data_IF_059186512456
#
_entry.id   IF_059186512456
#
_cell.length_a   1.000
_cell.length_b   1.000
_cell.length_c   1.000
_cell.angle_alpha   90.00
_cell.angle_beta   90.00
_cell.angle_gamma   90.00
#
_symmetry.space_group_name_H-M   'P 1'
#
loop_
_entity.id
_entity.type
_entity.pdbx_description
1 polymer ?
#
# COMPACT_ATOMS: atom_id res chain seq x y z
N UNK A 1 26.59 -28.04 9.72
CA UNK A 1 26.34 -26.63 10.54
C UNK A 1 25.93 -25.97 8.89
N UNK A 2 24.23 -25.33 9.12
CA UNK A 2 24.52 -24.26 7.68
C UNK A 2 24.94 -23.18 8.27
N UNK A 3 26.14 -22.52 7.19
CA UNK A 3 26.92 -21.45 7.14
C UNK A 3 25.41 -20.30 6.72
N UNK A 4 25.04 -19.88 7.87
CA UNK A 4 24.31 -18.44 7.77
C UNK A 4 25.36 -17.69 7.31
N UNK A 5 25.51 -17.23 6.05
CA UNK A 5 26.12 -15.56 5.83
C UNK A 5 25.61 -14.82 6.22
N UNK A 6 26.55 -13.72 6.87
CA UNK A 6 26.12 -12.07 6.96
C UNK A 6 24.71 -11.77 6.94
N UNK A 7 23.73 -11.54 7.86
CA UNK A 7 22.66 -10.74 7.71
C UNK A 7 22.69 -9.85 6.57
N UNK A 8 21.96 -9.92 5.59
CA UNK A 8 22.05 -8.45 4.80
C UNK A 8 21.13 -7.16 5.17
N UNK A 9 21.82 -6.10 5.18
CA UNK A 9 20.63 -4.63 5.28
C UNK A 9 19.24 -5.27 4.82
N UNK A 10 18.12 -5.53 5.18
CA UNK A 10 16.49 -6.04 5.18
C UNK A 10 16.21 -4.30 4.78
N UNK A 11 15.13 -4.04 4.16
CA UNK A 11 14.22 -3.06 4.46
C UNK A 11 12.30 -4.02 4.50
N UNK A 12 11.70 -3.37 5.38
CA UNK A 12 10.64 -3.69 5.37
C UNK A 12 9.79 -2.56 3.91
N UNK A 13 9.29 -3.30 2.84
CA UNK A 13 8.96 -2.89 1.64
C UNK A 13 6.92 -2.97 1.63
N UNK A 14 7.01 -1.98 0.77
CA UNK A 14 5.42 -2.51 0.33
C UNK A 14 5.02 -1.71 -0.96
N UNK A 15 4.60 -2.04 -2.06
CA UNK A 15 4.27 -1.03 -3.39
C UNK A 15 2.91 -0.42 -3.40
N UNK A 16 2.53 0.59 -3.66
CA UNK A 16 1.54 1.93 -3.09
C UNK A 16 1.24 3.08 -4.00
N UNK A 17 0.48 3.35 -4.39
CA UNK A 17 -0.43 4.71 -4.78
C UNK A 17 -0.34 5.87 -3.75
N UNK A 18 0.36 6.61 -4.45
CA UNK A 18 0.45 8.08 -3.57
C UNK A 18 -0.53 9.09 -4.12
N UNK A 19 -1.15 9.61 -2.59
CA UNK A 19 -2.26 10.56 -3.00
C UNK A 19 -1.45 11.74 -3.41
N UNK A 20 -2.57 12.50 -4.36
CA UNK A 20 -2.36 13.73 -4.54
C UNK A 20 -2.63 14.80 -3.22
N UNK A 21 -2.09 16.08 -3.75
CA UNK A 21 -2.28 16.96 -2.87
C UNK A 21 -3.39 17.26 -1.95
N UNK A 22 -4.40 17.30 -2.93
CA UNK A 22 -5.75 17.60 -2.51
C UNK A 22 -6.86 16.96 -1.88
N UNK A 23 -6.42 15.21 -2.49
CA UNK A 23 -6.72 14.00 -1.58
C UNK A 23 -6.31 14.04 -0.68
N UNK A 24 -4.78 14.03 -0.22
CA UNK A 24 -4.26 14.55 1.15
C UNK A 24 -4.94 15.30 2.24
N UNK A 25 -5.26 16.85 1.38
CA UNK A 25 -5.55 17.96 2.33
C UNK A 25 -7.03 17.33 2.99
N UNK A 26 -8.04 16.85 1.95
CA UNK A 26 -9.03 16.20 2.61
C UNK A 26 -9.40 15.28 3.54
N UNK A 27 -8.31 14.30 3.37
CA UNK A 27 -8.28 13.52 4.39
C UNK A 27 -7.62 13.78 5.95
N UNK A 28 -6.28 14.56 5.75
CA UNK A 28 -6.21 15.51 6.98
C UNK A 28 -7.29 16.27 7.54
N UNK A 29 -8.03 16.98 6.84
CA UNK A 29 -8.96 17.78 7.92
C UNK A 29 -10.01 16.60 8.66
N UNK A 30 -10.45 15.39 8.08
CA UNK A 30 -10.97 14.60 8.47
C UNK A 30 -10.11 13.97 9.58
N UNK A 31 -9.01 13.31 9.13
CA UNK A 31 -8.38 12.76 10.81
C UNK A 31 -8.46 14.11 11.87
N UNK A 32 -8.05 15.06 11.82
CA UNK A 32 -8.00 16.26 12.26
C UNK A 32 -9.47 16.09 13.50
N UNK A 33 -10.67 16.22 12.73
CA UNK A 33 -12.05 16.08 12.83
C UNK A 33 -12.31 14.90 14.12
N UNK A 34 -11.92 13.73 13.31
CA UNK A 34 -11.94 12.43 13.96
C UNK A 34 -11.22 12.16 15.25
N UNK A 35 -9.60 12.58 15.00
CA UNK A 35 -8.83 12.83 16.51
C UNK A 35 -9.82 13.48 17.64
N UNK A 36 -9.94 14.40 17.43
CA UNK A 36 -11.02 15.25 18.73
C UNK A 36 -12.32 14.26 19.47
N UNK A 37 -12.60 13.06 18.86
CA UNK A 37 -13.65 11.80 19.33
C UNK A 37 -13.09 11.13 19.12
N UNK A 38 -11.61 10.41 18.80
CA UNK A 38 -10.87 9.80 19.15
C UNK A 38 -9.25 9.85 19.23
N UNK A 39 -9.43 10.25 20.57
CA UNK A 39 -7.92 10.80 21.08
C UNK A 39 -7.10 9.47 21.33
N UNK A 40 -7.44 8.18 21.82
CA UNK A 40 -7.06 7.03 21.63
C UNK A 40 -6.31 6.37 20.44
N UNK A 41 -6.69 6.89 19.22
CA UNK A 41 -6.18 6.25 18.16
C UNK A 41 -5.09 6.63 17.18
N UNK A 42 -4.27 5.83 16.61
CA UNK A 42 -2.92 5.99 16.92
C UNK A 42 -3.00 6.78 15.28
N UNK A 43 -3.25 8.15 14.59
CA UNK A 43 -3.75 8.64 13.55
C UNK A 43 -2.60 8.58 13.01
N UNK A 44 -2.67 7.76 11.14
CA UNK A 44 -1.45 8.44 10.54
C UNK A 44 -1.17 9.39 9.92
N UNK A 45 -0.16 10.31 9.96
CA UNK A 45 -0.15 11.45 9.04
C UNK A 45 -0.60 11.57 7.77
N UNK A 46 -0.88 12.41 7.32
CA UNK A 46 -1.62 12.08 6.15
C UNK A 46 -0.49 12.17 4.74
N UNK A 47 0.79 12.74 5.36
CA UNK A 47 2.01 12.19 4.33
C UNK A 47 2.27 10.93 4.00
N UNK A 48 1.96 10.25 4.90
CA UNK A 48 1.94 8.41 4.70
C UNK A 48 0.84 7.72 4.38
N UNK A 49 -0.35 8.63 3.98
CA UNK A 49 -1.23 7.83 3.63
C UNK A 49 -0.98 7.55 1.97
N UNK A 50 -1.75 6.58 1.63
CA UNK A 50 -1.29 5.53 0.57
C UNK A 50 -2.37 4.56 0.13
N UNK A 51 -2.46 4.18 -1.19
CA UNK A 51 -3.25 3.17 -1.40
C UNK A 51 -2.41 1.57 -1.59
N UNK A 52 -2.44 0.81 -0.53
CA UNK A 52 -1.08 -0.33 -0.84
C UNK A 52 -1.64 -1.45 -1.84
N UNK A 53 -0.68 -1.48 -2.78
CA UNK A 53 -1.25 -2.58 -3.80
C UNK A 53 -0.12 -3.74 -3.38
N UNK A 54 0.91 -3.94 -2.89
CA UNK A 54 1.24 -5.12 -2.50
C UNK A 54 2.30 -5.15 -1.47
N UNK A 55 2.07 -5.90 -0.15
CA UNK A 55 2.98 -6.11 0.74
C UNK A 55 4.70 -7.19 0.24
N UNK A 56 5.65 -6.61 0.34
CA UNK A 56 6.81 -7.64 0.29
C UNK A 56 7.58 -7.75 1.37
N UNK A 57 6.96 -7.19 2.38
CA UNK A 57 8.08 -7.97 3.78
C UNK A 57 9.39 -7.13 3.46
N UNK A 58 10.16 -7.79 4.30
CA UNK A 58 11.62 -7.71 4.33
C UNK A 58 12.15 -8.35 3.03
N UNK A 59 12.61 -7.19 2.77
CA UNK A 59 13.14 -7.06 1.08
C UNK A 59 14.89 -6.61 1.50
N UNK A 60 15.99 -7.58 0.84
CA UNK A 60 17.29 -7.76 1.07
C UNK A 60 18.06 -6.22 -0.06
N UNK A 61 18.63 -5.61 0.41
CA UNK A 61 19.01 -4.67 -0.40
C UNK A 61 19.48 -4.44 -1.65
N UNK A 62 20.47 -6.08 -1.89
CA UNK A 62 20.75 -6.39 -3.19
C UNK A 62 19.31 -6.90 -4.00
N UNK A 63 17.89 -6.97 -3.42
CA UNK A 63 16.77 -7.67 -4.27
C UNK A 63 16.21 -5.91 -4.74
N UNK A 64 16.60 -4.99 -4.28
CA UNK A 64 15.54 -3.81 -4.73
C UNK A 64 16.08 -3.42 -6.28
N UNK A 65 16.71 -3.17 -6.66
CA UNK A 65 17.22 -3.16 -8.13
C UNK A 65 16.47 -3.92 -8.80
N UNK A 66 16.46 -5.40 -8.82
CA UNK A 66 15.18 -6.04 -9.26
C UNK A 66 13.90 -6.11 -8.72
N UNK A 67 13.87 -5.41 -8.14
CA UNK A 67 12.17 -5.24 -7.52
C UNK A 67 11.73 -4.42 -8.48
N UNK A 68 13.00 -2.93 -8.34
CA UNK A 68 12.29 -1.80 -8.76
C UNK A 68 12.18 -2.28 -10.61
N UNK A 69 13.04 -2.75 -11.42
CA UNK A 69 12.88 -3.09 -12.52
C UNK A 69 12.04 -3.43 -13.27
N UNK A 70 11.33 -4.87 -11.62
CA UNK A 70 9.96 -5.14 -12.35
C UNK A 70 8.74 -4.74 -11.90
N UNK A 71 9.24 -3.97 -11.31
CA UNK A 71 7.72 -2.50 -11.27
C UNK A 71 8.00 -1.49 -12.33
N UNK A 72 9.22 -0.93 -12.63
CA UNK A 72 8.70 -0.13 -14.29
C UNK A 72 7.99 -1.06 -14.95
N UNK A 73 8.48 -2.36 -15.43
CA UNK A 73 8.51 -3.02 -15.88
C UNK A 73 6.49 -3.02 -16.25
N UNK A 74 6.41 -3.45 -14.57
CA UNK A 74 4.52 -3.53 -14.82
C UNK A 74 3.75 -2.10 -14.91
N UNK A 75 4.70 -1.04 -14.79
CA UNK A 75 3.92 0.43 -14.55
C UNK A 75 4.44 0.90 -16.47
N UNK A 76 4.86 0.43 -17.19
CA UNK A 76 5.29 0.81 -18.61
C UNK A 76 4.28 1.55 -19.20
N UNK A 77 3.43 0.10 -19.64
CA UNK A 77 2.14 0.38 -20.64
C UNK A 77 0.76 0.83 -19.70
N UNK A 78 0.81 1.60 -17.98
CA UNK A 78 -0.15 1.99 -17.44
C UNK A 78 -0.93 3.14 -18.19
N UNK A 79 -1.95 3.16 -18.15
CA UNK A 79 -2.79 4.89 -18.42
C UNK A 79 -3.05 4.81 -17.00
N UNK A 80 -2.90 6.31 -16.73
CA UNK A 80 -3.33 6.79 -15.55
C UNK A 80 -5.02 6.78 -15.56
N UNK A 81 -5.12 6.83 -14.18
CA UNK A 81 -7.33 6.61 -13.93
C UNK A 81 -7.30 7.48 -12.91
N UNK A 82 -8.28 7.47 -12.29
CA UNK A 82 -8.80 8.36 -11.60
C UNK A 82 -9.21 7.31 -10.74
N UNK A 83 -9.28 7.91 -8.85
CA UNK A 83 -9.51 7.44 -7.62
C UNK A 83 -10.58 7.96 -7.03
N UNK A 84 -11.77 7.49 -6.80
CA UNK A 84 -12.42 8.12 -5.75
C UNK A 84 -12.83 8.04 -4.20
N UNK A 85 -12.10 8.37 -3.68
CA UNK A 85 -11.68 7.84 -2.30
C UNK A 85 -13.27 8.37 -1.42
N UNK A 86 -14.09 7.65 -0.75
CA UNK A 86 -14.96 7.75 -0.06
C UNK A 86 -15.37 6.74 0.81
N UNK A 87 -16.31 7.74 1.67
CA UNK A 87 -16.63 6.93 2.91
C UNK A 87 -15.19 5.90 4.11
N UNK A 88 -15.65 5.94 5.18
CA UNK A 88 -15.05 5.53 5.95
C UNK A 88 -15.45 3.83 6.52
N UNK A 89 -14.30 3.42 6.86
CA UNK A 89 -14.41 1.92 7.07
C UNK A 89 -13.79 1.29 8.18
N UNK A 90 -13.98 0.37 9.13
CA UNK A 90 -13.13 -0.20 10.57
C UNK A 90 -13.30 -1.62 9.91
N UNK A 91 -11.75 -2.34 10.62
CA UNK A 91 -11.50 -3.79 10.65
C UNK A 91 -11.39 -3.81 12.34
N UNK A 92 -11.99 -5.19 12.88
CA UNK A 92 -12.89 -6.31 12.07
C UNK A 92 -14.16 -5.52 12.04
N UNK A 93 -14.21 -4.77 13.17
CA UNK A 93 -15.95 -4.53 13.18
C UNK A 93 -15.89 -2.71 13.72
N UNK A 94 -16.33 -2.12 13.20
CA UNK A 94 -17.00 -0.54 13.94
C UNK A 94 -17.03 -0.83 15.33
N UNK A 95 -17.53 -1.10 16.16
CA UNK A 95 -17.31 -1.04 17.80
C UNK A 95 -15.93 -1.79 18.21
N UNK A 96 -15.06 -2.50 17.17
CA UNK A 96 -13.80 -3.44 17.48
C UNK A 96 -12.95 -3.03 17.14
N UNK A 97 -12.92 -1.66 16.55
CA UNK A 97 -12.09 -1.13 15.39
C UNK A 97 -10.71 -1.25 16.08
N UNK A 98 -9.94 -1.92 15.14
CA UNK A 98 -8.17 -2.19 15.36
C UNK A 98 -7.82 -0.96 14.44
N UNK A 99 -8.21 -1.12 12.86
CA UNK A 99 -7.91 -0.23 12.11
C UNK A 99 -9.34 0.57 11.48
N UNK A 100 -9.30 1.82 11.31
CA UNK A 100 -10.01 2.64 10.13
C UNK A 100 -9.36 2.84 9.01
N UNK A 101 -10.07 3.01 7.90
CA UNK A 101 -9.98 3.51 6.22
C UNK A 101 -10.62 3.75 5.75
N UNK A 102 -10.39 4.87 4.93
CA UNK A 102 -10.93 5.31 3.62
C UNK A 102 -11.09 4.63 2.33
N UNK A 103 -12.26 4.75 1.95
CA UNK A 103 -12.92 3.76 1.03
C UNK A 103 -13.06 4.36 -0.39
N UNK A 104 -11.83 3.34 -1.70
CA UNK A 104 -11.99 3.61 -2.85
C UNK A 104 -13.67 3.46 -3.30
N UNK A 105 -14.17 4.32 -4.07
CA UNK A 105 -15.66 3.97 -4.39
C UNK A 105 -15.69 3.98 -6.25
N UNK A 106 -14.32 4.51 -6.97
CA UNK A 106 -14.52 4.11 -7.99
C UNK A 106 -12.52 4.14 -8.27
N UNK A 107 -12.44 3.38 -9.78
CA UNK A 107 -10.74 3.18 -10.31
C UNK A 107 -10.54 2.10 -9.56
N UNK A 108 -11.15 0.95 -8.88
CA UNK A 108 -11.43 -0.16 -8.53
C UNK A 108 -10.68 -1.17 -8.99
N UNK A 109 -11.40 -1.04 -10.31
CA UNK A 109 -10.98 -1.97 -11.66
C UNK A 109 -9.44 -1.76 -12.00
N UNK A 110 -9.16 -0.64 -12.38
CA UNK A 110 -7.66 -0.33 -12.94
C UNK A 110 -7.21 0.01 -12.01
N UNK A 111 -7.27 -0.06 -10.43
CA UNK A 111 -6.54 -0.43 -9.67
C UNK A 111 -5.81 -1.65 -9.33
N UNK A 112 -7.30 -2.77 -9.02
CA UNK A 112 -7.01 -4.04 -9.38
C UNK A 112 -5.98 -4.87 -10.82
N UNK A 113 -6.19 -3.94 -11.81
CA UNK A 113 -5.31 -4.41 -12.84
C UNK A 113 -4.09 -4.56 -12.92
N UNK A 114 -3.46 -2.90 -12.66
CA UNK A 114 -2.32 -2.21 -11.94
C UNK A 114 -1.64 -3.49 -10.84
N UNK A 115 -2.37 -3.65 -9.64
CA UNK A 115 -1.95 -4.63 -8.71
C UNK A 115 -1.45 -6.30 -9.38
N UNK A 116 -2.81 -6.30 -9.92
CA UNK A 116 -2.40 -8.07 -11.17
C UNK A 116 -0.90 -8.09 -11.96
N UNK A 117 -0.77 -6.52 -12.37
CA UNK A 117 0.71 -6.34 -12.80
C UNK A 117 1.67 -6.48 -12.36
N UNK A 118 1.95 -6.15 -10.89
CA UNK A 118 2.70 -6.22 -10.34
C UNK A 118 3.04 -7.01 -9.38
N UNK A 119 1.72 -7.95 -9.47
CA UNK A 119 2.00 -9.08 -8.83
C UNK A 119 3.43 -10.50 -10.01
N UNK A 120 2.02 -10.43 -11.22
CA UNK A 120 2.82 -11.07 -12.29
C UNK A 120 4.47 -10.50 -11.99
N UNK A 121 4.74 -8.98 -12.09
CA UNK A 121 6.08 -9.01 -12.64
C UNK A 121 7.36 -9.12 -10.89
N UNK A 122 6.11 -9.38 -9.98
CA UNK A 122 7.54 -9.34 -8.36
C UNK A 122 7.79 -11.03 -8.32
N UNK A 123 6.50 -11.06 -8.71
CA UNK A 123 6.86 -13.33 -8.91
C UNK A 123 7.89 -13.97 -9.04
N UNK A 124 8.24 -13.67 -10.48
CA UNK A 124 9.36 -14.13 -10.69
C UNK A 124 10.71 -13.85 -9.83
N UNK A 125 11.02 -12.78 -9.28
CA UNK A 125 11.93 -12.13 -8.23
C UNK A 125 11.84 -12.34 -6.68
N UNK A 126 11.03 -13.32 -6.60
CA UNK A 126 10.49 -13.87 -5.40
C UNK A 126 10.00 -13.16 -4.68
N UNK A 127 9.12 -12.75 -5.33
CA UNK A 127 7.77 -11.90 -4.11
C UNK A 127 6.41 -12.88 -4.57
N UNK A 128 5.71 -13.63 -4.49
CA UNK A 128 4.65 -14.92 -4.57
C UNK A 128 3.34 -13.69 -4.10
N UNK A 129 2.28 -14.17 -5.24
CA UNK A 129 1.39 -13.80 -5.71
C UNK A 129 0.76 -13.97 -4.28
N UNK A 130 -0.38 -12.51 -3.81
CA UNK A 130 -1.22 -12.51 -2.71
C UNK A 130 -2.38 -13.78 -2.92
N UNK A 131 -2.09 -14.52 -1.56
CA UNK A 131 -3.07 -15.97 -1.78
C UNK A 131 -4.55 -15.27 -1.13
N UNK A 132 -5.01 -14.42 -0.50
CA UNK A 132 -5.78 -13.79 -0.02
C UNK A 132 -6.55 -13.36 -0.81
N UNK A 133 -8.28 -13.41 -0.83
CA UNK A 133 -9.19 -12.88 -1.80
C UNK A 133 -9.44 -11.16 -1.14
#
# INVERSE_FOLDING_TARGET
MKDVGPDLPSVRAFVAIRLDDATRSALRAEIDRLRAAAPYVAWVPAENLHVTLKFLGHVEANSLDEVTAGLEAAVRDSVPFDLEIRGLGAFPTPTRARVVWAGVRAGREAMGALAGRIEAALEPVGFPREARP
#
